data_IF_830755500632
#
_entry.id   IF_830755500632
#
_cell.length_a   1.000
_cell.length_b   1.000
_cell.length_c   1.000
_cell.angle_alpha   90.00
_cell.angle_beta   90.00
_cell.angle_gamma   90.00
#
_symmetry.space_group_name_H-M   'P 1'
#
loop_
_entity.id
_entity.type
_entity.pdbx_description
1 polymer ?
#
# COMPACT_ATOMS: atom_id res chain seq x y z
N UNK A 1 -34.60 0.43 -6.97
CA UNK A 1 -33.30 1.60 -6.45
C UNK A 1 -32.58 2.51 -8.03
N UNK A 2 -33.13 3.37 -8.24
CA UNK A 2 -32.80 4.71 -9.52
C UNK A 2 -31.12 4.75 -9.73
N UNK A 3 -30.75 4.56 -10.56
CA UNK A 3 -28.99 4.76 -10.68
C UNK A 3 -28.42 6.02 -9.85
N UNK A 4 -29.60 7.13 -9.63
CA UNK A 4 -28.96 8.26 -9.35
C UNK A 4 -29.10 8.30 -7.44
N UNK A 5 -30.14 7.30 -7.41
CA UNK A 5 -30.36 7.31 -5.96
C UNK A 5 -28.89 6.72 -5.35
N UNK A 6 -28.53 5.43 -6.09
CA UNK A 6 -27.76 4.18 -6.02
C UNK A 6 -26.04 5.10 -6.11
N UNK A 7 -25.99 6.27 -6.61
CA UNK A 7 -24.94 7.17 -6.92
C UNK A 7 -24.87 8.20 -5.76
N UNK A 8 -25.74 8.43 -5.06
CA UNK A 8 -26.10 8.96 -4.01
C UNK A 8 -25.88 8.91 -2.70
N UNK A 9 -26.34 6.93 -1.74
CA UNK A 9 -26.04 6.45 -1.37
C UNK A 9 -24.76 5.89 -1.13
N UNK A 10 -23.92 5.71 -2.71
CA UNK A 10 -22.55 5.35 -2.34
C UNK A 10 -21.70 6.24 -2.20
N UNK A 11 -22.25 7.50 -1.99
CA UNK A 11 -21.18 8.94 -1.72
C UNK A 11 -21.73 9.28 -0.27
N UNK A 12 -22.50 8.40 0.18
CA UNK A 12 -23.42 8.70 1.74
C UNK A 12 -22.30 7.69 2.50
N UNK A 13 -22.34 6.35 2.09
CA UNK A 13 -21.23 5.69 2.79
C UNK A 13 -19.84 5.81 2.30
N UNK A 14 -19.20 6.49 1.67
CA UNK A 14 -18.00 7.68 1.78
C UNK A 14 -17.69 8.64 2.27
N UNK A 15 -18.66 8.93 3.29
CA UNK A 15 -18.57 10.13 4.08
C UNK A 15 -17.08 9.71 5.21
N UNK A 16 -16.66 9.84 5.92
CA UNK A 16 -16.14 10.03 6.93
C UNK A 16 -16.54 10.06 8.62
N UNK A 17 -16.46 8.75 9.02
CA UNK A 17 -16.90 8.25 10.11
C UNK A 17 -15.54 8.76 11.31
N UNK A 18 -16.33 9.67 12.24
CA UNK A 18 -14.90 10.53 12.71
C UNK A 18 -15.22 9.30 14.41
N UNK A 19 -14.20 8.87 14.95
CA UNK A 19 -14.20 8.72 16.39
C UNK A 19 -13.25 8.79 16.91
N UNK A 20 -13.24 8.98 18.44
CA UNK A 20 -11.97 9.29 19.48
C UNK A 20 -11.17 8.14 19.57
N UNK A 21 -10.25 8.00 19.87
CA UNK A 21 -9.10 6.97 19.86
C UNK A 21 -9.93 5.99 21.12
N UNK A 22 -10.23 6.66 21.64
CA UNK A 22 -11.06 5.00 22.64
C UNK A 22 -12.02 4.41 22.21
N UNK A 23 -12.94 5.19 20.83
CA UNK A 23 -13.52 4.63 20.25
C UNK A 23 -13.36 3.49 19.42
N UNK A 24 -12.16 4.16 18.75
CA UNK A 24 -10.80 3.23 17.91
C UNK A 24 -10.72 2.18 18.47
N UNK A 25 -10.12 2.27 19.98
CA UNK A 25 -9.56 1.23 20.59
C UNK A 25 -11.17 0.24 20.81
N UNK A 26 -11.93 0.19 21.44
CA UNK A 26 -12.82 -0.30 21.58
C UNK A 26 -13.58 -1.19 20.11
N UNK A 27 -13.28 -0.19 19.12
CA UNK A 27 -13.37 -1.37 17.88
C UNK A 27 -12.28 -1.76 17.21
N UNK A 28 -11.88 -2.07 17.59
CA UNK A 28 -10.31 -2.82 16.98
C UNK A 28 -10.37 -4.26 18.03
N UNK A 29 -11.23 -4.11 19.54
CA UNK A 29 -10.94 -5.16 19.93
C UNK A 29 -12.37 -6.33 19.47
N UNK A 30 -13.38 -5.52 18.53
CA UNK A 30 -14.64 -5.92 18.14
C UNK A 30 -14.30 -6.31 16.76
N UNK A 31 -14.01 -5.27 16.24
CA UNK A 31 -13.34 -5.74 14.30
C UNK A 31 -11.71 -5.77 14.24
N UNK A 32 -11.04 -6.58 13.82
CA UNK A 32 -9.41 -6.92 13.76
C UNK A 32 -9.33 -6.15 12.56
N UNK A 33 -10.18 -5.74 11.76
CA UNK A 33 -10.16 -5.20 9.96
C UNK A 33 -10.02 -3.94 10.62
N UNK A 34 -10.19 -3.35 11.89
CA UNK A 34 -9.70 -1.86 11.85
C UNK A 34 -8.50 -1.66 12.05
N UNK A 35 -7.74 -2.46 12.20
CA UNK A 35 -6.11 -2.09 12.36
C UNK A 35 -5.90 -3.48 11.32
N UNK A 36 -6.42 -3.92 10.27
CA UNK A 36 -5.43 -4.87 9.41
C UNK A 36 -4.44 -4.18 8.61
N UNK A 37 -3.60 -5.01 7.89
CA UNK A 37 -2.44 -4.43 7.03
C UNK A 37 -3.22 -4.04 5.85
N UNK A 38 -2.43 -3.41 5.18
CA UNK A 38 -2.73 -3.58 3.31
C UNK A 38 -3.26 -4.87 2.21
N UNK A 39 -2.23 -5.98 3.29
CA UNK A 39 -2.10 -7.12 2.27
C UNK A 39 -3.39 -8.11 3.33
N UNK A 40 -3.78 -7.75 4.34
CA UNK A 40 -5.03 -8.54 4.87
C UNK A 40 -6.32 -7.88 4.13
N UNK A 41 -6.21 -6.60 4.30
CA UNK A 41 -7.44 -6.01 3.42
C UNK A 41 -7.57 -6.39 1.71
N UNK A 42 -6.52 -6.46 1.26
CA UNK A 42 -6.49 -6.88 -0.35
C UNK A 42 -7.00 -8.36 -0.32
N UNK A 43 -6.49 -9.05 0.16
CA UNK A 43 -6.99 -10.93 0.91
C UNK A 43 -8.76 -10.84 1.07
N UNK A 44 -9.16 -9.96 1.96
CA UNK A 44 -10.39 -9.80 1.95
C UNK A 44 -11.61 -9.18 0.33
N UNK A 45 -10.67 -8.50 0.08
CA UNK A 45 -10.85 -7.73 -1.04
C UNK A 45 -11.28 -8.60 -2.30
N UNK A 46 -10.04 -9.52 -2.50
CA UNK A 46 -9.99 -11.07 -3.60
C UNK A 46 -10.99 -11.59 -3.03
N UNK A 47 -11.52 -12.34 -2.38
CA UNK A 47 -12.57 -13.24 -1.65
C UNK A 47 -11.84 -14.28 -1.88
N UNK A 48 -12.10 -15.33 -1.21
CA UNK A 48 -11.48 -17.03 -1.30
C UNK A 48 -11.74 -17.29 -2.94
N UNK A 49 -10.92 -18.43 -3.07
CA UNK A 49 -10.86 -19.21 -4.36
C UNK A 49 -12.36 -19.98 -4.65
N UNK A 50 -12.29 -20.59 -6.20
CA UNK A 50 -12.97 -21.70 -6.40
C UNK A 50 -11.98 -22.75 -7.28
N UNK A 51 -11.88 -23.97 -6.01
CA UNK A 51 -11.21 -24.79 -6.86
C UNK A 51 -11.69 -25.79 -7.74
N UNK A 52 -10.73 -25.46 -9.03
CA UNK A 52 -11.10 -26.09 -10.41
C UNK A 52 -10.57 -27.24 -11.09
N UNK A 53 -11.32 -28.35 -10.85
CA UNK A 53 -10.85 -29.44 -11.26
C UNK A 53 -10.75 -29.33 -12.50
N UNK A 54 -9.53 -29.67 -13.06
CA UNK A 54 -9.70 -29.23 -14.95
C UNK A 54 -9.70 -30.81 -15.48
N UNK A 55 -9.77 -31.88 -14.28
CA UNK A 55 -9.53 -33.42 -15.30
C UNK A 55 -11.18 -33.57 -15.98
N UNK A 56 -11.78 -32.38 -15.41
CA UNK A 56 -13.62 -32.49 -15.70
C UNK A 56 -14.04 -32.00 -17.05
N UNK A 57 -12.96 -31.16 -17.86
CA UNK A 57 -13.09 -29.77 -18.39
C UNK A 57 -12.08 -30.42 -19.88
N UNK A 58 -12.17 -30.93 -20.74
CA UNK A 58 -10.67 -31.52 -22.02
C UNK A 58 -9.97 -30.23 -22.38
N UNK A 59 -10.37 -29.05 -22.33
CA UNK A 59 -9.87 -27.60 -22.72
C UNK A 59 -9.38 -27.76 -21.58
N UNK A 60 -9.41 -27.09 -20.30
CA UNK A 60 -8.62 -26.77 -19.29
C UNK A 60 -8.00 -28.03 -18.93
N UNK A 61 -8.30 -29.43 -19.25
CA UNK A 61 -6.97 -30.61 -19.23
C UNK A 61 -5.82 -30.85 -19.88
N UNK A 62 -5.85 -29.92 -21.34
CA UNK A 62 -4.72 -29.48 -21.84
C UNK A 62 -3.95 -29.08 -21.47
N UNK A 63 -4.91 -27.84 -21.03
CA UNK A 63 -4.30 -26.02 -20.69
C UNK A 63 -3.38 -25.99 -18.71
N UNK A 64 -3.74 -27.36 -18.23
CA UNK A 64 -3.34 -27.17 -16.86
C UNK A 64 -2.79 -28.56 -16.73
N UNK A 65 -3.02 -29.51 -17.35
CA UNK A 65 -2.15 -31.06 -17.67
C UNK A 65 -3.15 -32.11 -16.59
N UNK A 66 -4.37 -31.57 -16.38
CA UNK A 66 -4.99 -32.31 -14.92
C UNK A 66 -4.59 -31.85 -13.67
N UNK A 67 -4.26 -30.23 -13.17
CA UNK A 67 -4.20 -30.43 -12.29
C UNK A 67 -5.66 -29.69 -11.31
N UNK A 68 -5.65 -29.51 -10.08
CA UNK A 68 -6.44 -29.00 -9.60
C UNK A 68 -5.96 -26.79 -9.45
N UNK A 69 -6.37 -26.20 -9.89
CA UNK A 69 -6.58 -24.52 -9.65
C UNK A 69 -7.07 -24.15 -9.06
N UNK A 70 -6.51 -22.87 -8.48
CA UNK A 70 -7.09 -21.87 -7.62
C UNK A 70 -7.86 -20.58 -8.56
N UNK A 71 -9.40 -20.88 -8.37
CA UNK A 71 -9.52 -19.70 -9.44
C UNK A 71 -10.56 -18.19 -8.95
N UNK A 72 -10.10 -17.32 -8.36
CA UNK A 72 -10.75 -16.38 -8.08
C UNK A 72 -11.74 -15.86 -8.83
N UNK A 73 -12.61 -15.37 -8.30
CA UNK A 73 -14.02 -14.69 -8.49
C UNK A 73 -13.45 -13.02 -9.59
N UNK A 74 -12.74 -12.53 -7.97
CA UNK A 74 -12.02 -11.02 -8.47
C UNK A 74 -11.54 -10.92 -9.49
N UNK A 75 -10.86 -12.17 -10.29
CA UNK A 75 -10.23 -12.00 -11.54
C UNK A 75 -10.19 -12.72 -12.69
N UNK A 76 -12.01 -13.09 -12.58
CA UNK A 76 -12.53 -13.73 -13.93
C UNK A 76 -12.83 -13.39 -15.34
N UNK A 77 -12.00 -11.60 -15.63
CA UNK A 77 -11.89 -11.12 -16.57
C UNK A 77 -10.25 -11.45 -17.29
N UNK A 78 -9.45 -12.16 -16.62
CA UNK A 78 -8.41 -12.57 -16.78
C UNK A 78 -8.39 -14.13 -17.26
N UNK A 79 -8.14 -14.44 -18.42
CA UNK A 79 -7.94 -15.28 -19.24
C UNK A 79 -6.78 -16.02 -18.95
N UNK A 80 -6.55 -17.29 -18.81
CA UNK A 80 -4.58 -18.11 -19.19
C UNK A 80 -4.08 -17.32 -18.05
N UNK A 81 -4.54 -16.52 -17.36
CA UNK A 81 -3.85 -16.00 -15.96
C UNK A 81 -3.82 -16.98 -14.84
N UNK A 82 -4.72 -17.90 -14.50
CA UNK A 82 -5.13 -18.38 -13.74
C UNK A 82 -3.46 -18.50 -12.46
N UNK A 83 -2.50 -19.12 -13.18
CA UNK A 83 -1.09 -19.27 -12.38
C UNK A 83 -0.78 -18.21 -12.13
N UNK A 84 -0.76 -16.98 -12.59
CA UNK A 84 0.15 -15.85 -12.94
C UNK A 84 -1.07 -15.18 -11.42
N UNK A 85 -1.89 -14.72 -11.62
CA UNK A 85 -2.99 -14.06 -9.91
C UNK A 85 -2.93 -15.28 -9.01
N UNK A 86 -2.81 -16.82 -9.15
CA UNK A 86 -2.70 -17.82 -7.87
C UNK A 86 -1.02 -16.99 -7.12
N UNK A 87 -0.06 -16.43 -7.98
CA UNK A 87 0.91 -16.21 -7.42
C UNK A 87 0.92 -14.68 -6.84
N UNK A 88 0.17 -13.69 -7.42
CA UNK A 88 -0.13 -12.88 -7.12
C UNK A 88 -0.67 -12.63 -5.67
N UNK A 89 -1.64 -13.78 -5.56
CA UNK A 89 -2.26 -13.76 -4.61
C UNK A 89 -1.90 -14.27 -3.24
N UNK A 90 -1.01 -15.43 -3.56
CA UNK A 90 -0.08 -16.01 -2.61
C UNK A 90 0.81 -14.93 -2.04
N UNK A 91 1.59 -13.92 -3.20
CA UNK A 91 2.57 -13.35 -2.24
C UNK A 91 1.26 -12.05 -1.09
N UNK A 92 -0.12 -11.78 -1.38
CA UNK A 92 -0.55 -11.46 -0.58
C UNK A 92 -0.90 -11.61 0.88
N UNK A 93 -1.04 -12.64 0.60
CA UNK A 93 -1.35 -13.96 1.83
C UNK A 93 0.12 -14.18 2.57
N UNK A 94 1.39 -14.17 1.84
CA UNK A 94 2.43 -14.21 3.02
C UNK A 94 2.96 -12.88 3.72
N UNK A 95 2.37 -11.83 2.95
CA UNK A 95 2.73 -10.42 3.71
C UNK A 95 1.43 -10.14 4.74
N UNK A 96 0.16 -10.95 4.53
CA UNK A 96 -0.78 -10.64 5.35
C UNK A 96 -0.20 -11.41 6.78
N UNK A 97 0.46 -12.83 6.63
CA UNK A 97 1.39 -13.27 7.67
C UNK A 97 2.43 -12.86 7.98
N UNK A 98 2.95 -11.70 7.63
CA UNK A 98 4.63 -10.59 8.17
C UNK A 98 5.55 -11.55 7.82
N UNK A 99 5.32 -12.36 6.67
CA UNK A 99 6.48 -13.32 5.97
C UNK A 99 7.12 -12.16 5.30
N UNK A 100 8.31 -12.60 4.69
CA UNK A 100 9.38 -11.42 4.13
C UNK A 100 8.92 -10.47 3.05
N UNK A 101 7.72 -11.68 2.08
CA UNK A 101 7.10 -10.95 0.99
C UNK A 101 5.97 -9.41 1.34
N UNK A 102 6.22 -9.42 3.39
CA UNK A 102 5.69 -7.95 3.39
C UNK A 102 7.26 -7.19 2.94
N UNK A 103 7.95 -7.14 3.10
CA UNK A 103 9.18 -6.15 2.99
C UNK A 103 9.39 -6.18 1.01
N UNK A 104 8.95 -6.54 0.43
CA UNK A 104 9.02 -6.87 -0.91
C UNK A 104 8.08 -6.48 -2.05
N UNK A 105 8.64 -6.15 -2.99
CA UNK A 105 8.10 -4.95 -4.04
C UNK A 105 7.37 -6.62 -4.92
N UNK A 106 6.34 -6.10 -5.17
CA UNK A 106 5.01 -7.06 -6.12
C UNK A 106 5.62 -6.55 -7.62
N UNK A 107 6.64 -7.40 -8.44
CA UNK A 107 6.66 -7.41 -9.79
C UNK A 107 5.99 -8.09 -11.00
N UNK A 108 5.48 -7.22 -11.64
CA UNK A 108 4.79 -7.85 -12.72
C UNK A 108 5.87 -8.03 -14.05
N UNK A 109 6.31 -9.35 -14.35
CA UNK A 109 7.36 -9.37 -15.48
C UNK A 109 6.39 -10.16 -16.30
N UNK A 110 6.26 -9.60 -18.13
CA UNK A 110 5.41 -9.68 -18.88
C UNK A 110 5.93 -8.93 -20.24
N UNK A 111 5.36 -9.47 -21.64
CA UNK A 111 5.59 -8.65 -22.59
C UNK A 111 4.62 -7.58 -22.37
N UNK A 112 5.24 -6.55 -23.18
CA UNK A 112 4.23 -5.45 -23.76
C UNK A 112 2.88 -6.13 -24.34
N UNK A 113 2.05 -5.43 -23.62
CA UNK A 113 0.02 -5.53 -24.01
C UNK A 113 -0.17 -7.23 -23.17
N UNK A 114 0.75 -7.75 -22.43
CA UNK A 114 0.08 -8.70 -21.25
C UNK A 114 -0.55 -8.86 -20.73
N UNK A 115 -0.81 -7.77 -20.04
CA UNK A 115 -2.24 -7.40 -19.20
C UNK A 115 -1.88 -7.27 -17.87
N UNK A 116 -1.02 -6.74 -17.60
CA UNK A 116 0.39 -6.43 -16.01
C UNK A 116 -0.42 -5.29 -15.89
N UNK A 117 -0.86 -4.18 -16.67
CA UNK A 117 -1.32 -2.96 -16.04
C UNK A 117 -3.17 -2.87 -15.74
N UNK A 118 -4.07 -4.01 -16.56
CA UNK A 118 -4.65 -4.87 -16.41
C UNK A 118 -4.63 -5.25 -14.94
N UNK A 119 -4.47 -6.38 -14.46
CA UNK A 119 -3.65 -6.74 -12.60
C UNK A 119 -3.90 -5.27 -12.14
N UNK A 120 -2.90 -4.46 -12.49
CA UNK A 120 -2.60 -3.63 -11.50
C UNK A 120 -3.42 -2.38 -11.47
N UNK A 121 -4.49 -2.09 -12.47
CA UNK A 121 -5.79 -1.44 -12.28
C UNK A 121 -7.16 -2.22 -11.58
N UNK A 122 -6.86 -3.79 -11.55
CA UNK A 122 -7.48 -4.66 -10.75
C UNK A 122 -7.62 -4.90 -9.33
N UNK A 123 -6.41 -4.85 -9.30
CA UNK A 123 -5.93 -4.53 -7.56
C UNK A 123 -5.96 -3.47 -7.14
N UNK A 124 -6.12 -2.46 -7.84
CA UNK A 124 -6.35 -0.69 -7.26
C UNK A 124 -7.85 -0.86 -6.93
N UNK A 125 -8.44 -1.07 -7.62
CA UNK A 125 -9.97 -1.59 -7.82
C UNK A 125 -10.31 -2.18 -6.95
N UNK A 126 -9.89 -3.76 -6.51
CA UNK A 126 -10.22 -4.16 -5.22
C UNK A 126 -9.79 -3.78 -3.58
N UNK A 127 -8.60 -2.62 -3.54
CA UNK A 127 -8.05 -2.08 -2.76
C UNK A 127 -9.38 -1.08 -2.07
N UNK A 128 -10.13 -0.64 -2.81
CA UNK A 128 -11.05 0.33 -2.68
C UNK A 128 -12.63 0.13 -2.03
N UNK A 129 -12.75 -1.23 -1.94
CA UNK A 129 -13.44 -2.10 -1.19
C UNK A 129 -13.18 -2.46 -0.07
N UNK A 130 -12.07 -1.95 1.01
CA UNK A 130 -12.30 -2.57 1.87
C UNK A 130 -11.71 -1.21 3.21
N UNK A 131 -12.02 -0.77 4.06
CA UNK A 131 -11.49 0.69 4.56
C UNK A 131 -10.72 0.05 5.51
N UNK A 132 -10.07 1.43 5.25
CA UNK A 132 -8.70 1.58 6.70
C UNK A 132 -9.02 2.71 7.72
N UNK A 133 -8.34 2.96 8.68
CA UNK A 133 -8.33 4.16 10.28
C UNK A 133 -7.27 4.91 10.09
N UNK A 134 -7.17 5.98 9.54
CA UNK A 134 -6.03 6.96 9.76
C UNK A 134 -6.41 7.89 10.93
N UNK A 135 -5.32 8.81 11.24
CA UNK A 135 -5.23 9.87 12.12
C UNK A 135 -5.91 10.82 10.95
N UNK A 136 -7.30 11.93 11.61
CA UNK A 136 -7.78 12.51 11.36
C UNK A 136 -6.89 14.22 10.75
N UNK A 137 -7.14 14.55 9.20
CA UNK A 137 -5.53 15.42 8.85
C UNK A 137 -4.30 15.01 8.65
N UNK A 138 -4.12 13.78 8.94
CA UNK A 138 -2.61 12.97 8.64
C UNK A 138 -2.43 12.98 7.43
N UNK A 139 -1.55 14.15 6.79
CA UNK A 139 -1.56 14.01 5.14
C UNK A 139 -0.13 12.78 4.35
N UNK A 140 0.05 11.62 5.42
CA UNK A 140 0.54 10.38 5.04
C UNK A 140 -0.68 9.07 5.34
N UNK A 141 -1.85 9.74 5.75
CA UNK A 141 -2.97 8.47 5.89
C UNK A 141 -2.46 7.77 7.03
N UNK A 142 -1.56 8.32 8.44
CA UNK A 142 -0.89 7.31 9.06
C UNK A 142 -2.02 6.24 9.82
N UNK A 143 -1.27 5.16 10.48
CA UNK A 143 -2.22 4.44 11.30
C UNK A 143 -2.17 5.20 12.56
N UNK A 144 -3.64 5.46 13.24
CA UNK A 144 -3.82 5.38 14.52
C UNK A 144 -2.84 4.86 16.02
N UNK A 145 -2.61 3.78 15.42
CA UNK A 145 -1.44 2.87 16.13
C UNK A 145 -0.51 3.47 16.48
N UNK A 146 0.32 3.94 15.65
CA UNK A 146 1.38 4.62 15.30
C UNK A 146 1.49 5.69 16.74
N UNK A 147 0.49 6.31 17.56
CA UNK A 147 0.62 6.93 18.51
C UNK A 147 1.40 6.43 19.60
N UNK A 148 1.37 4.73 19.88
CA UNK A 148 2.05 3.93 20.87
C UNK A 148 2.67 3.34 21.04
N UNK A 149 3.60 3.58 22.45
CA UNK A 149 4.84 2.71 21.99
C UNK A 149 4.86 1.37 21.63
N UNK A 150 5.54 0.82 21.35
CA UNK A 150 5.05 -0.50 21.24
C UNK A 150 6.00 -1.22 22.39
N UNK A 151 7.11 -0.94 23.33
CA UNK A 151 7.62 -1.23 24.42
C UNK A 151 6.77 -0.99 25.78
N UNK A 152 6.09 0.26 25.73
CA UNK A 152 5.27 0.37 26.70
C UNK A 152 4.25 0.16 26.84
N UNK A 153 3.18 0.48 25.64
CA UNK A 153 1.65 0.57 25.63
C UNK A 153 1.21 -0.38 25.27
N UNK A 154 2.49 -1.56 23.99
CA UNK A 154 2.13 -2.75 23.30
C UNK A 154 1.60 -3.81 24.23
N UNK A 155 2.19 -4.12 25.47
CA UNK A 155 1.35 -5.46 26.63
C UNK A 155 0.18 -4.60 27.09
N UNK A 156 -0.35 -3.60 27.11
CA UNK A 156 -1.43 -3.02 27.61
C UNK A 156 -2.23 -3.20 26.31
N UNK A 157 -2.38 -2.86 25.13
CA UNK A 157 -3.57 -3.14 24.46
C UNK A 157 -2.94 -4.35 23.77
N UNK A 158 -2.15 -5.57 23.41
CA UNK A 158 -2.58 -6.37 23.55
C UNK A 158 -3.57 -7.60 24.80
N UNK A 159 -3.07 -7.02 25.74
CA UNK A 159 -4.36 -7.67 26.88
C UNK A 159 -5.72 -7.17 27.19
N UNK A 160 -5.38 -5.76 27.24
CA UNK A 160 -7.02 -4.71 27.24
C UNK A 160 -7.69 -4.85 25.96
N UNK A 161 -7.15 -4.74 24.36
CA UNK A 161 -8.04 -4.35 22.93
C UNK A 161 -7.60 -6.17 22.15
N UNK A 162 -6.56 -6.75 22.72
CA UNK A 162 -6.35 -7.98 21.76
C UNK A 162 -5.38 -7.33 20.69
N UNK A 163 -4.72 -6.30 20.44
CA UNK A 163 -4.02 -5.97 19.03
C UNK A 163 -3.23 -6.29 19.69
N UNK A 164 -2.38 -7.22 18.63
CA UNK A 164 -0.77 -8.01 18.25
C UNK A 164 0.03 -6.78 18.57
N UNK A 165 1.51 -6.60 19.35
CA UNK A 165 2.45 -5.87 19.41
C UNK A 165 3.13 -5.45 18.17
N UNK A 166 2.97 -6.90 17.14
CA UNK A 166 3.47 -6.65 15.74
C UNK A 166 2.86 -5.60 15.09
N UNK A 167 1.08 -4.76 15.05
CA UNK A 167 0.78 -4.44 14.45
C UNK A 167 1.66 -2.75 14.93
N UNK A 168 1.99 -2.38 15.81
CA UNK A 168 2.82 -1.05 16.67
C UNK A 168 4.08 -0.94 16.19
N UNK A 169 4.44 -1.54 15.10
CA UNK A 169 6.02 -0.99 14.55
C UNK A 169 6.25 0.08 13.67
N UNK A 170 5.63 0.99 13.95
CA UNK A 170 5.46 2.29 13.03
C UNK A 170 5.87 3.29 14.27
N UNK A 171 6.57 4.51 13.24
CA UNK A 171 7.27 5.66 13.71
C UNK A 171 6.19 6.70 13.40
N UNK A 172 6.22 7.47 14.36
CA UNK A 172 5.42 8.55 14.16
C UNK A 172 5.49 9.44 12.97
N UNK A 173 4.92 9.93 12.13
CA UNK A 173 5.42 10.47 11.15
C UNK A 173 5.37 12.47 11.83
N UNK A 174 6.54 12.82 10.97
CA UNK A 174 6.83 14.44 11.61
C UNK A 174 5.96 15.36 11.41
N UNK A 175 4.33 15.11 11.15
CA UNK A 175 3.21 15.75 10.98
C UNK A 175 2.60 15.54 12.44
N UNK A 176 2.89 14.10 12.96
CA UNK A 176 2.06 13.78 13.68
C UNK A 176 2.91 13.90 15.59
N UNK A 177 3.93 13.78 15.38
CA UNK A 177 4.99 14.40 16.32
C UNK A 177 4.84 16.00 16.48
N UNK A 178 4.94 16.64 15.51
CA UNK A 178 4.25 18.32 15.92
C UNK A 178 2.74 18.11 16.44
N UNK A 179 1.90 17.28 15.96
CA UNK A 179 1.00 17.38 16.12
C UNK A 179 0.18 17.36 18.10
N UNK A 180 1.20 16.11 18.40
CA UNK A 180 1.51 15.72 19.69
C UNK A 180 1.94 16.67 20.84
N UNK A 181 3.28 17.20 20.24
CA UNK A 181 3.78 18.32 20.95
C UNK A 181 2.39 19.69 21.52
N UNK A 182 1.80 20.10 19.84
CA UNK A 182 0.43 21.07 20.06
C UNK A 182 -0.46 20.51 20.87
N UNK A 183 -0.29 19.31 21.48
CA UNK A 183 -1.17 18.93 22.24
C UNK A 183 -0.64 18.58 23.75
N UNK A 184 -0.20 18.86 23.59
CA UNK A 184 0.79 18.55 25.17
C UNK A 184 1.30 17.38 25.65
N UNK A 185 0.89 16.25 24.54
CA UNK A 185 1.46 14.96 24.88
C UNK A 185 -0.09 14.55 24.53
N UNK A 186 -1.40 14.70 25.14
CA UNK A 186 -2.49 14.32 25.03
C UNK A 186 -2.78 13.58 23.52
N UNK A 187 -2.52 12.49 23.63
CA UNK A 187 -3.19 11.26 22.52
C UNK A 187 -4.57 11.49 22.15
N UNK A 188 -5.32 11.54 23.24
CA UNK A 188 -6.88 11.55 23.43
C UNK A 188 -7.63 13.06 22.53
N UNK A 189 -6.51 13.85 22.30
CA UNK A 189 -6.92 14.89 21.31
C UNK A 189 -6.86 14.91 19.78
N UNK A 190 -6.47 13.87 19.77
CA UNK A 190 -6.17 13.14 17.89
C UNK A 190 -7.45 12.10 17.47
N UNK A 191 -7.98 12.53 16.51
CA UNK A 191 -9.52 11.83 15.86
C UNK A 191 -9.15 11.05 14.83
N UNK A 192 -9.74 9.92 15.24
CA UNK A 192 -9.72 8.82 13.63
C UNK A 192 -10.88 9.09 12.58
N UNK A 193 -10.34 8.71 11.73
CA UNK A 193 -11.55 8.80 10.58
C UNK A 193 -11.32 7.59 9.60
N UNK A 194 -12.31 6.95 9.76
CA UNK A 194 -12.67 5.28 8.53
C UNK A 194 -12.55 6.06 7.04
N UNK A 195 -11.68 5.87 6.28
CA UNK A 195 -11.17 6.10 4.79
C UNK A 195 -11.50 4.65 3.71
N UNK A 196 -11.60 4.96 2.44
CA UNK A 196 -11.62 3.94 1.57
C UNK A 196 -10.74 4.31 1.14
N UNK A 197 -9.41 3.30 0.83
CA UNK A 197 -8.91 3.95 -0.38
C UNK A 197 -9.95 4.08 -1.52
N UNK A 198 -8.95 5.34 -2.33
CA UNK A 198 -9.77 5.59 -3.65
C UNK A 198 -8.42 6.35 -4.58
N UNK A 199 -8.44 5.89 -6.03
CA UNK A 199 -8.20 5.71 -6.98
C UNK A 199 -8.18 7.30 -7.50
N UNK A 200 -9.27 7.86 -7.66
CA UNK A 200 -9.87 9.67 -7.92
C UNK A 200 -9.44 10.48 -6.85
N UNK A 201 -9.38 9.93 -5.80
CA UNK A 201 -8.92 11.08 -4.46
C UNK A 201 -7.93 10.77 -4.45
N UNK A 202 -6.58 9.46 -4.72
CA UNK A 202 -5.56 9.26 -4.17
C UNK A 202 -5.25 9.51 -2.90
N UNK A 203 -6.15 8.54 -2.31
CA UNK A 203 -6.62 8.14 -0.91
C UNK A 203 -5.68 6.99 -0.93
N UNK A 204 -4.60 6.64 0.18
CA UNK A 204 -4.25 5.20 -0.09
C UNK A 204 -3.56 4.60 -1.42
N UNK A 205 -3.84 5.23 -2.62
CA UNK A 205 -4.12 4.40 -3.72
C UNK A 205 -2.98 5.66 -4.56
N UNK A 206 -2.14 5.62 -5.14
CA UNK A 206 -0.61 6.28 -6.25
C UNK A 206 -0.08 5.37 -7.26
N UNK A 207 -0.32 6.29 -7.90
CA UNK A 207 0.39 5.83 -9.22
C UNK A 207 1.63 6.78 -9.31
N UNK A 208 2.62 5.85 -9.56
CA UNK A 208 3.94 7.12 -10.07
C UNK A 208 4.91 6.36 -11.38
N UNK A 209 5.37 6.78 -12.28
CA UNK A 209 5.95 6.81 -13.84
C UNK A 209 6.81 7.58 -13.49
N UNK A 210 8.13 6.97 -13.98
CA UNK A 210 9.43 7.12 -14.54
C UNK A 210 8.86 8.74 -15.37
N UNK A 211 9.47 10.58 -14.45
CA UNK A 211 9.61 11.28 -15.74
C UNK A 211 10.99 10.85 -16.40
N UNK A 212 11.63 11.76 -17.39
CA UNK A 212 12.97 11.99 -18.14
C UNK A 212 13.82 11.51 -17.29
N UNK A 213 14.97 10.87 -17.39
CA UNK A 213 15.83 11.04 -16.76
C UNK A 213 17.04 11.85 -16.25
N UNK A 214 16.80 13.24 -16.92
CA UNK A 214 17.32 14.31 -16.53
C UNK A 214 16.46 15.00 -15.32
N UNK A 215 15.19 15.19 -15.40
CA UNK A 215 14.11 15.78 -14.30
C UNK A 215 13.76 14.77 -13.17
N UNK A 216 13.98 13.93 -13.10
CA UNK A 216 13.20 12.72 -11.83
C UNK A 216 13.94 13.45 -11.13
N UNK A 217 12.74 14.01 -10.08
CA UNK A 217 13.51 14.30 -8.48
C UNK A 217 12.93 13.45 -7.55
N UNK A 218 13.42 13.00 -6.80
CA UNK A 218 12.86 11.85 -5.73
C UNK A 218 11.59 12.64 -5.34
N UNK A 219 10.99 13.65 -5.34
CA UNK A 219 10.12 14.18 -4.72
C UNK A 219 8.90 13.53 -5.02
N UNK A 220 8.72 12.64 -6.27
CA UNK A 220 7.82 12.53 -6.72
C UNK A 220 7.21 11.09 -6.17
N UNK A 221 8.64 10.59 -5.05
CA UNK A 221 7.89 9.68 -4.27
C UNK A 221 7.96 9.82 -2.80
N UNK A 222 8.71 10.67 -2.50
CA UNK A 222 8.70 11.12 -1.05
C UNK A 222 8.19 12.81 -0.46
N UNK A 223 7.56 13.61 -1.32
CA UNK A 223 7.06 14.55 -1.28
C UNK A 223 8.60 16.00 -1.18
N UNK A 224 8.05 16.93 -1.05
CA UNK A 224 8.79 18.27 -1.09
C UNK A 224 8.33 19.28 -0.67
N UNK A 225 9.35 20.18 0.16
CA UNK A 225 9.00 21.41 0.79
C UNK A 225 7.50 22.52 -0.32
N UNK A 226 6.51 22.76 0.02
CA UNK A 226 5.97 23.94 -0.85
C UNK A 226 6.60 25.74 -0.61
N UNK A 227 7.01 25.93 -1.30
CA UNK A 227 7.73 27.01 -1.47
C UNK A 227 6.79 28.05 -1.03
N UNK A 228 5.64 27.96 -1.34
CA UNK A 228 4.71 28.98 -0.89
C UNK A 228 4.12 29.02 0.43
N UNK A 229 4.52 28.19 1.39
CA UNK A 229 4.21 28.18 2.94
C UNK A 229 5.94 28.45 3.40
N UNK A 230 6.68 28.90 2.84
CA UNK A 230 7.80 29.43 3.33
C UNK A 230 7.66 30.76 3.80
N UNK A 231 6.52 31.57 3.36
CA UNK A 231 6.42 33.00 3.90
C UNK A 231 5.83 32.36 5.74
N UNK A 232 5.04 31.52 6.24
CA UNK A 232 4.42 31.45 7.37
C UNK A 232 5.20 30.29 7.99
N UNK A 233 6.23 29.50 7.78
CA UNK A 233 6.82 28.62 7.91
C UNK A 233 8.08 28.12 7.73
N UNK A 234 9.06 27.61 8.60
CA UNK A 234 10.57 27.27 8.07
C UNK A 234 10.43 26.53 7.20
N UNK A 235 11.50 26.31 6.68
CA UNK A 235 11.89 25.26 5.22
C UNK A 235 11.69 23.52 6.34
N UNK A 236 12.07 23.17 7.73
CA UNK A 236 11.97 21.94 8.12
C UNK A 236 10.62 21.72 9.30
N UNK A 237 10.07 22.65 8.63
CA UNK A 237 8.45 22.64 9.65
C UNK A 237 7.71 21.67 8.99
N UNK A 238 7.28 20.24 9.02
CA UNK A 238 6.08 19.94 8.96
C UNK A 238 5.25 20.10 8.29
N UNK A 239 4.33 21.08 8.74
CA UNK A 239 3.50 21.97 7.93
C UNK A 239 3.73 22.34 6.28
N UNK A 240 4.64 22.91 6.15
CA UNK A 240 5.38 23.94 5.30
C UNK A 240 5.85 22.34 4.19
N UNK A 241 6.03 21.16 4.39
CA UNK A 241 6.28 20.13 3.72
C UNK A 241 5.24 19.59 2.48
N UNK A 242 4.89 19.22 1.45
CA UNK A 242 3.91 18.70 0.66
C UNK A 242 4.31 17.35 0.30
N UNK A 243 3.34 16.82 1.11
CA UNK A 243 3.34 15.09 1.24
C UNK A 243 2.53 14.89 0.36
N UNK A 244 2.88 15.27 -1.38
CA UNK A 244 2.49 14.65 -2.45
C UNK A 244 2.82 13.37 -3.16
N UNK A 245 3.89 13.04 -2.57
CA UNK A 245 4.80 12.05 -3.16
C UNK A 245 3.81 11.01 -3.45
N UNK A 246 4.60 9.51 -4.13
CA UNK A 246 3.66 8.71 -4.62
C UNK A 246 3.63 7.88 -2.72
N UNK A 247 4.83 7.78 -2.29
CA UNK A 247 4.66 7.06 -0.70
C UNK A 247 3.63 7.27 0.24
N UNK A 248 4.00 8.96 0.27
CA UNK A 248 2.78 9.79 1.30
C UNK A 248 1.17 9.38 0.80
N UNK A 249 1.35 9.27 -0.77
CA UNK A 249 -0.47 8.91 -1.14
C UNK A 249 -0.88 7.80 -0.58
N UNK A 250 -0.20 6.46 -0.67
CA UNK A 250 0.13 4.97 -1.27
C UNK A 250 0.12 4.41 0.22
N UNK A 251 0.05 5.35 1.50
CA UNK A 251 0.50 4.90 2.57
C UNK A 251 -0.69 4.19 3.16
N UNK A 252 -0.74 2.99 4.03
CA UNK A 252 -2.07 2.08 3.97
C UNK A 252 -3.03 1.67 2.94
N UNK A 253 -2.37 1.68 2.14
CA UNK A 253 -2.95 1.09 0.58
C UNK A 253 -1.59 0.44 -0.29
N UNK A 254 -1.55 1.16 -1.55
CA UNK A 254 -0.79 0.27 -2.93
C UNK A 254 -0.29 1.59 -3.97
N UNK A 255 0.49 1.65 -3.95
CA UNK A 255 1.85 1.96 -4.74
C UNK A 255 1.90 1.48 -5.74
N UNK A 256 1.59 1.95 -7.01
CA UNK A 256 1.65 1.49 -8.43
C UNK A 256 3.09 2.05 -9.05
N UNK A 257 4.23 1.64 -9.04
CA UNK A 257 5.35 2.33 -9.70
C UNK A 257 5.27 1.39 -11.59
N UNK A 258 5.14 2.44 -12.29
CA UNK A 258 4.90 2.00 -13.81
C UNK A 258 6.48 2.05 -14.41
N UNK A 259 6.97 0.98 -14.77
CA UNK A 259 8.37 0.99 -15.63
C UNK A 259 9.53 1.32 -14.42
N UNK A 260 9.22 1.08 -13.26
CA UNK A 260 10.35 1.23 -12.16
C UNK A 260 11.55 1.52 -12.72
N UNK A 261 12.26 0.50 -13.43
CA UNK A 261 13.88 0.35 -13.98
C UNK A 261 14.03 1.37 -14.85
N UNK A 262 12.79 2.14 -15.23
CA UNK A 262 13.86 3.52 -16.47
C UNK A 262 14.05 5.01 -15.31
N UNK A 263 14.21 4.58 -13.99
CA UNK A 263 14.02 5.49 -13.00
C UNK A 263 15.20 5.28 -12.32
N UNK A 264 16.15 6.35 -12.27
CA UNK A 264 17.61 6.03 -12.18
C UNK A 264 17.49 5.14 -10.49
N UNK A 265 19.01 4.79 -10.04
CA UNK A 265 18.74 4.38 -8.80
C UNK A 265 18.77 4.65 -7.36
N UNK A 266 18.79 5.94 -7.52
CA UNK A 266 18.76 7.02 -6.09
C UNK A 266 17.47 7.32 -6.13
N UNK A 267 16.63 7.14 -7.34
CA UNK A 267 15.11 7.24 -6.97
C UNK A 267 14.76 6.33 -6.62
N UNK A 268 14.62 5.21 -6.49
CA UNK A 268 14.72 4.08 -5.72
C UNK A 268 14.85 3.63 -4.57
N UNK A 269 15.88 3.97 -3.88
CA UNK A 269 16.13 3.93 -2.33
C UNK A 269 15.14 4.19 -1.03
N UNK A 270 14.83 5.70 -1.34
CA UNK A 270 13.46 5.33 -0.68
C UNK A 270 12.12 4.53 -0.17
N UNK A 271 12.52 3.83 -1.51
CA UNK A 271 11.58 3.33 -1.85
C UNK A 271 11.57 1.58 -1.06
N UNK A 272 13.38 0.96 -1.69
CA UNK A 272 13.74 0.12 -0.61
C UNK A 272 13.82 0.06 1.05
N UNK A 273 13.86 1.65 1.31
CA UNK A 273 14.21 1.99 2.85
C UNK A 273 12.41 1.82 3.45
N UNK A 274 11.35 2.33 2.49
CA UNK A 274 10.03 2.24 2.88
C UNK A 274 9.65 0.59 2.94
N UNK A 275 10.00 -0.51 2.19
CA UNK A 275 9.43 -1.77 1.99
C UNK A 275 10.30 -1.96 3.26
N UNK A 276 11.58 -2.36 3.52
CA UNK A 276 11.93 -2.24 4.51
C UNK A 276 11.81 -2.53 5.93
N UNK A 277 11.92 -1.10 5.81
CA UNK A 277 11.99 -0.42 7.62
C UNK A 277 10.47 -0.14 7.56
N UNK A 278 9.49 -0.28 6.97
CA UNK A 278 7.97 0.47 7.03
C UNK A 278 8.38 2.11 7.05
N UNK A 279 9.24 2.79 7.06
CA UNK A 279 9.30 4.34 6.92
C UNK A 279 10.44 4.84 6.13
N UNK A 280 10.65 5.93 5.58
CA UNK A 280 10.98 6.48 4.56
C UNK A 280 11.65 7.62 4.84
N UNK A 281 12.38 8.05 4.41
CA UNK A 281 13.25 10.00 4.32
C UNK A 281 12.56 10.69 3.21
N UNK A 282 11.91 12.38 4.03
CA UNK A 282 11.65 13.10 3.03
C UNK A 282 12.59 13.81 2.15
N UNK A 283 12.70 14.50 1.84
CA UNK A 283 13.76 15.92 1.23
C UNK A 283 14.19 16.63 2.35
N UNK A 284 13.83 16.87 2.97
CA UNK A 284 14.16 17.57 4.08
C UNK A 284 14.90 16.86 5.52
N UNK A 285 15.40 17.84 6.17
CA UNK A 285 15.90 17.31 7.20
C UNK A 285 15.40 16.34 8.54
N UNK A 286 14.06 16.36 7.89
CA UNK A 286 13.11 15.93 9.97
C UNK A 286 13.10 14.57 9.68
N UNK A 287 12.60 14.54 10.92
CA UNK A 287 12.38 12.35 10.73
C UNK A 287 11.60 11.58 9.56
N UNK A 288 12.03 10.61 9.87
CA UNK A 288 11.52 9.44 9.06
C UNK A 288 9.76 9.73 8.71
N UNK A 289 8.73 9.39 7.43
CA UNK A 289 7.83 9.39 7.41
C UNK A 289 7.37 7.99 7.33
N UNK A 290 6.18 7.01 8.32
CA UNK A 290 5.77 5.97 8.13
C UNK A 290 5.09 5.31 6.44
N UNK A 291 5.70 4.21 6.64
CA UNK A 291 4.93 3.65 5.33
C UNK A 291 4.38 1.88 5.31
N UNK A 292 3.18 1.95 5.41
CA UNK A 292 2.48 0.71 5.43
C UNK A 292 2.11 -0.14 4.17
N UNK A 293 2.15 0.97 2.95
CA UNK A 293 1.41 0.66 1.86
C UNK A 293 1.77 -0.55 1.20
N UNK A 294 2.24 -1.08 -0.24
CA UNK A 294 2.64 -2.53 -0.55
C UNK A 294 2.51 -1.56 -1.95
N UNK A 295 3.68 -1.92 -2.33
CA UNK A 295 4.33 -1.80 -3.62
C UNK A 295 4.31 -2.56 -4.94
N UNK A 296 3.98 -2.08 -5.58
CA UNK A 296 3.22 -3.08 -6.88
C UNK A 296 4.35 -2.36 -8.25
N UNK A 297 5.39 -3.08 -8.62
CA UNK A 297 5.68 -2.69 -9.75
C UNK A 297 5.49 -3.22 -10.85
N UNK A 298 5.72 -2.89 -12.28
CA UNK A 298 5.85 -3.67 -13.53
C UNK A 298 7.03 -3.12 -14.12
N UNK A 299 7.54 -3.56 -15.65
CA UNK A 299 8.02 -3.69 -16.43
C UNK A 299 8.19 -4.36 -17.45
N UNK A 300 8.68 -4.13 -18.81
CA UNK A 300 9.07 -5.30 -19.69
C UNK A 300 10.24 -6.30 -19.37
N UNK A 301 10.21 -7.33 -20.50
CA UNK A 301 11.81 -8.08 -20.15
C UNK A 301 13.02 -7.57 -20.51
N UNK A 302 12.77 -6.56 -21.39
CA UNK A 302 13.99 -5.87 -21.65
C UNK A 302 14.56 -5.27 -20.91
N UNK A 303 14.23 -3.86 -20.07
CA UNK A 303 14.63 -3.64 -19.06
C UNK A 303 14.75 -4.60 -17.21
N UNK A 304 14.22 -5.46 -17.53
CA UNK A 304 14.99 -6.74 -16.74
C UNK A 304 16.05 -6.93 -16.89
N UNK A 305 15.95 -7.33 -17.82
CA UNK A 305 17.61 -8.05 -18.27
C UNK A 305 18.89 -7.02 -17.98
N UNK A 306 18.31 -6.10 -18.61
CA UNK A 306 19.15 -5.27 -18.36
C UNK A 306 19.56 -4.55 -16.79
N UNK A 307 18.28 -4.43 -15.89
CA UNK A 307 18.56 -3.98 -14.59
C UNK A 307 19.22 -5.19 -13.46
N UNK A 308 18.75 -6.74 -13.88
CA UNK A 308 19.58 -7.23 -13.38
C UNK A 308 20.72 -7.86 -13.84
N UNK A 309 21.46 -7.49 -15.05
CA UNK A 309 22.77 -7.81 -15.06
C UNK A 309 23.68 -6.67 -14.77
N UNK A 310 23.10 -5.52 -13.83
CA UNK A 310 24.21 -4.05 -13.40
C UNK A 310 24.25 -5.01 -12.03
N UNK A 311 25.47 -5.49 -11.57
CA UNK A 311 26.16 -5.60 -10.53
C UNK A 311 25.40 -4.53 -9.29
N UNK A 312 25.39 -2.64 -9.93
CA UNK A 312 25.06 -2.35 -8.41
C UNK A 312 23.69 -2.21 -7.67
N UNK A 313 23.20 -3.47 -8.50
CA UNK A 313 21.71 -3.28 -8.75
C UNK A 313 21.10 -4.74 -7.67
N UNK A 314 22.48 -5.43 -7.27
CA UNK A 314 22.32 -6.94 -6.65
C UNK A 314 21.14 -6.44 -5.19
N UNK A 315 21.40 -5.36 -4.75
CA UNK A 315 20.63 -5.19 -3.19
C UNK A 315 19.06 -5.17 -3.59
N UNK A 316 19.17 -4.70 -4.69
CA UNK A 316 17.33 -4.38 -5.21
C UNK A 316 16.67 -5.96 -6.05
N UNK A 317 17.61 -7.02 -6.30
CA UNK A 317 16.44 -8.22 -6.39
C UNK A 317 16.06 -8.66 -5.96
N UNK A 318 16.99 -8.86 -4.32
CA UNK A 318 16.05 -9.43 -3.00
C UNK A 318 15.03 -9.27 -3.04
N UNK A 319 14.67 -7.78 -3.33
CA UNK A 319 13.52 -6.95 -2.61
C UNK A 319 12.11 -7.32 -3.61
N UNK A 320 12.49 -8.13 -4.69
CA UNK A 320 11.49 -8.21 -5.60
C UNK A 320 10.87 -9.40 -5.84
N UNK A 321 9.56 -9.63 -5.68
CA UNK A 321 8.47 -10.75 -5.94
C UNK A 321 8.24 -11.08 -7.18
N UNK A 322 8.93 -11.88 -8.24
CA UNK A 322 8.52 -12.01 -9.65
C UNK A 322 7.22 -12.75 -9.92
N UNK A 323 6.62 -11.98 -10.03
CA UNK A 323 5.28 -12.83 -11.05
C UNK A 323 5.61 -12.60 -13.09
N UNK A 324 5.52 -13.64 -12.90
CA UNK A 324 5.68 -13.92 -14.50
C UNK A 324 3.97 -13.91 -14.76
N UNK A 325 3.61 -12.85 -16.40
CA UNK A 325 2.25 -12.76 -16.67
C UNK A 325 2.91 -13.12 -18.24
N UNK A 326 1.91 -14.10 -18.28
CA UNK A 326 2.20 -14.93 -19.79
C UNK A 326 1.72 -13.98 -20.97
N UNK A 327 2.13 -13.83 -22.36
CA UNK A 327 1.47 -13.64 -23.32
C UNK A 327 -0.08 -13.67 -23.66
#
# INVERSE_FOLDING_TARGET
MDVISNSAARHARLREEELSIDEYLALCQSDPMAYASAAQRMLVAIGEPEMVDTRKDPHLSRLFANKVIRRYPAFAEFYGMDDSIDQVVSFFRHAAQALEERKQILYLLGPVGGGKSSIAERLKYLMQKVPFYALKGSPVNESPLGLFDPAEDGPMLEEQFGIPRRCLQHVLSPWAVKRLEEYGGDIRQFRVVKRYPSILRQIAISKTEPGDENNQDISSLVGKVDIRKLENFAQDDTDAYSYSGGLCLANQGLLEFVEMFKAPIKVLHPLLTATQEGNYKGTEGFGAIPFDGLVLAHSNESEWKAFRNNRNNEAFLDRIYIVKVPY
#
